data_IF_074731514562
#
_entry.id   IF_074731514562
#
_cell.length_a   1.000
_cell.length_b   1.000
_cell.length_c   1.000
_cell.angle_alpha   90.00
_cell.angle_beta   90.00
_cell.angle_gamma   90.00
#
_symmetry.space_group_name_H-M   'P 1'
#
loop_
_entity.id
_entity.type
_entity.pdbx_description
1 polymer ?
#
# COMPACT_ATOMS: atom_id res chain seq x y z
N UNK A 1 37.19 -176.86 -54.96
CA UNK A 1 38.28 -175.89 -55.21
C UNK A 1 37.45 -174.30 -55.01
N UNK A 2 36.75 -174.30 -56.39
CA UNK A 2 35.98 -172.83 -56.60
C UNK A 2 35.41 -172.73 -55.35
N UNK A 3 34.41 -173.19 -54.83
CA UNK A 3 34.01 -172.39 -53.36
C UNK A 3 34.89 -172.41 -52.19
N UNK A 4 36.08 -172.88 -52.24
CA UNK A 4 36.98 -172.78 -50.88
C UNK A 4 37.37 -171.47 -51.29
N UNK A 5 38.37 -171.23 -52.45
CA UNK A 5 38.69 -169.95 -52.73
C UNK A 5 37.84 -168.77 -52.58
N UNK A 6 36.52 -169.21 -53.37
CA UNK A 6 35.35 -167.81 -52.97
C UNK A 6 35.39 -167.78 -51.54
N UNK A 7 34.74 -168.60 -50.45
CA UNK A 7 34.90 -168.52 -49.05
C UNK A 7 35.93 -167.94 -48.52
N UNK A 8 37.68 -167.85 -48.58
CA UNK A 8 38.35 -167.51 -48.12
C UNK A 8 38.47 -165.74 -48.43
N UNK A 9 38.29 -165.13 -49.84
CA UNK A 9 38.15 -164.32 -50.07
C UNK A 9 36.78 -163.62 -49.98
N UNK A 10 35.66 -164.13 -49.26
CA UNK A 10 34.60 -163.59 -48.77
C UNK A 10 34.64 -163.32 -47.29
N UNK A 11 35.92 -164.38 -46.65
CA UNK A 11 36.28 -164.40 -45.34
C UNK A 11 37.38 -163.40 -45.13
N UNK A 12 37.87 -162.84 -45.95
CA UNK A 12 39.25 -161.88 -46.01
C UNK A 12 38.53 -160.36 -46.15
N UNK A 13 37.53 -160.63 -47.04
CA UNK A 13 36.73 -159.25 -46.96
C UNK A 13 36.02 -158.60 -46.36
N UNK A 14 35.46 -159.89 -45.27
CA UNK A 14 34.42 -159.36 -44.17
C UNK A 14 35.78 -159.29 -43.36
N UNK A 15 36.80 -159.45 -43.14
CA UNK A 15 37.59 -159.47 -42.11
C UNK A 15 37.91 -157.85 -42.36
N UNK A 16 38.53 -157.37 -43.50
CA UNK A 16 39.28 -156.09 -44.04
C UNK A 16 38.17 -155.42 -43.51
N UNK A 17 36.63 -155.18 -43.32
CA UNK A 17 35.49 -154.85 -43.39
C UNK A 17 35.63 -154.63 -41.75
N UNK A 18 35.39 -155.78 -41.26
CA UNK A 18 35.45 -156.12 -39.66
C UNK A 18 36.49 -154.97 -39.00
N UNK A 19 37.82 -155.03 -39.44
CA UNK A 19 38.67 -154.34 -39.32
C UNK A 19 38.55 -152.47 -39.47
N UNK A 20 37.80 -152.02 -40.30
CA UNK A 20 37.32 -150.98 -40.82
C UNK A 20 36.23 -150.35 -39.72
N UNK A 21 35.44 -151.58 -39.93
CA UNK A 21 34.20 -151.07 -38.62
C UNK A 21 34.73 -150.65 -37.42
N UNK A 22 35.38 -151.45 -37.11
CA UNK A 22 36.46 -151.29 -35.68
C UNK A 22 36.88 -149.87 -35.77
N UNK A 23 37.84 -149.50 -36.71
CA UNK A 23 38.74 -148.42 -36.66
C UNK A 23 37.68 -147.20 -37.21
N UNK A 24 36.69 -147.34 -37.69
CA UNK A 24 35.92 -146.10 -37.16
C UNK A 24 35.21 -146.59 -36.00
N UNK A 25 34.46 -147.00 -35.36
CA UNK A 25 34.25 -147.16 -34.45
C UNK A 25 35.20 -146.44 -33.11
N UNK A 26 36.34 -146.88 -33.37
CA UNK A 26 37.26 -145.96 -32.62
C UNK A 26 37.83 -144.64 -32.78
N UNK A 27 37.47 -144.25 -34.21
CA UNK A 27 37.53 -142.94 -34.34
C UNK A 27 35.68 -142.17 -34.07
N UNK A 28 34.94 -142.56 -34.02
CA UNK A 28 33.60 -142.38 -33.71
C UNK A 28 34.13 -141.83 -32.26
N UNK A 29 33.86 -142.94 -31.29
CA UNK A 29 33.97 -143.11 -29.90
C UNK A 29 34.72 -141.68 -29.80
N UNK A 30 36.34 -141.47 -30.45
CA UNK A 30 37.38 -140.70 -29.85
C UNK A 30 36.55 -139.23 -30.05
N UNK A 31 35.96 -139.10 -31.12
CA UNK A 31 35.06 -137.75 -31.73
C UNK A 31 34.24 -137.21 -30.50
N UNK A 32 33.64 -138.85 -30.35
CA UNK A 32 32.14 -138.56 -29.47
C UNK A 32 32.94 -137.64 -28.03
N UNK A 33 33.91 -138.67 -27.64
CA UNK A 33 34.44 -138.16 -26.27
C UNK A 33 34.88 -136.49 -26.34
N UNK A 34 35.11 -136.39 -27.66
CA UNK A 34 35.88 -134.90 -27.80
C UNK A 34 34.05 -133.85 -27.76
N UNK A 35 33.69 -134.13 -28.45
CA UNK A 35 32.37 -133.57 -28.43
C UNK A 35 31.87 -133.63 -26.70
N UNK A 36 31.45 -134.59 -26.36
CA UNK A 36 31.40 -134.47 -24.79
C UNK A 36 31.89 -133.69 -23.91
N UNK A 37 33.21 -133.91 -23.98
CA UNK A 37 34.07 -133.21 -23.62
C UNK A 37 33.55 -131.66 -23.93
N UNK A 38 33.84 -131.26 -25.04
CA UNK A 38 33.32 -129.57 -25.73
C UNK A 38 31.86 -128.91 -25.39
N UNK A 39 30.90 -130.15 -25.04
CA UNK A 39 29.71 -129.81 -24.57
C UNK A 39 29.39 -129.85 -23.29
N UNK A 40 30.43 -130.62 -22.29
CA UNK A 40 30.53 -130.08 -21.28
C UNK A 40 31.25 -128.64 -20.64
N UNK A 41 32.48 -128.05 -21.29
CA UNK A 41 32.90 -126.80 -21.34
C UNK A 41 31.59 -126.29 -21.69
N UNK A 42 31.20 -126.10 -22.87
CA UNK A 42 30.43 -124.86 -22.87
C UNK A 42 28.96 -125.02 -22.29
N UNK A 43 28.04 -126.13 -21.62
CA UNK A 43 27.59 -125.97 -20.35
C UNK A 43 28.16 -125.14 -19.03
N UNK A 44 29.13 -125.49 -18.88
CA UNK A 44 29.73 -124.68 -17.56
C UNK A 44 29.89 -123.24 -17.88
N UNK A 45 30.82 -122.95 -19.10
CA UNK A 45 30.67 -121.90 -19.29
C UNK A 45 29.04 -120.66 -19.66
N UNK A 46 28.02 -121.55 -19.98
CA UNK A 46 26.89 -120.91 -19.66
C UNK A 46 26.27 -121.17 -18.19
N UNK A 47 26.70 -122.13 -17.49
CA UNK A 47 26.19 -121.69 -16.27
C UNK A 47 26.91 -120.96 -15.84
N UNK A 48 28.35 -120.30 -15.72
CA UNK A 48 29.15 -119.33 -15.20
C UNK A 48 28.81 -117.97 -15.62
N UNK A 49 28.27 -117.93 -16.95
CA UNK A 49 27.43 -116.65 -17.67
C UNK A 49 26.12 -116.28 -17.33
N UNK A 50 25.11 -117.34 -16.57
CA UNK A 50 24.15 -117.16 -15.93
C UNK A 50 24.41 -116.45 -14.39
N UNK A 51 25.53 -117.21 -14.33
CA UNK A 51 26.01 -116.54 -13.08
C UNK A 51 26.77 -115.10 -12.72
N UNK A 52 27.11 -114.41 -13.56
CA UNK A 52 27.46 -113.59 -14.13
C UNK A 52 26.29 -112.02 -14.57
N UNK A 53 25.01 -112.71 -15.41
CA UNK A 53 24.50 -111.92 -15.26
C UNK A 53 23.51 -111.74 -14.21
N UNK A 54 23.57 -112.72 -13.15
CA UNK A 54 22.62 -112.65 -12.20
C UNK A 54 23.33 -111.62 -10.78
N UNK A 55 24.65 -111.66 -10.89
CA UNK A 55 25.63 -110.66 -9.80
C UNK A 55 25.36 -109.56 -10.46
N UNK A 56 25.94 -109.56 -11.28
CA UNK A 56 25.85 -108.13 -12.39
C UNK A 56 24.31 -107.42 -12.12
N UNK A 57 23.25 -107.80 -12.33
CA UNK A 57 21.80 -107.44 -11.94
C UNK A 57 21.68 -107.27 -10.41
N UNK A 58 22.28 -107.88 -9.74
CA UNK A 58 22.12 -107.96 -8.02
C UNK A 58 22.47 -106.31 -8.20
N UNK A 59 24.19 -106.61 -8.36
CA UNK A 59 25.30 -105.31 -8.14
C UNK A 59 23.91 -104.00 -8.68
N UNK A 60 23.76 -104.16 -10.17
CA UNK A 60 23.22 -102.69 -10.68
C UNK A 60 22.03 -102.59 -9.97
N UNK A 61 20.92 -103.33 -9.73
CA UNK A 61 19.61 -103.07 -8.51
C UNK A 61 20.43 -102.88 -7.35
N UNK A 62 21.50 -103.40 -6.95
CA UNK A 62 21.99 -102.64 -5.26
C UNK A 62 22.52 -101.55 -5.37
N UNK A 63 22.84 -100.61 -6.58
CA UNK A 63 23.35 -99.94 -6.87
C UNK A 63 22.36 -98.62 -6.92
N UNK A 64 21.45 -98.75 -7.69
CA UNK A 64 20.07 -98.46 -7.65
C UNK A 64 19.69 -97.66 -6.67
N UNK A 65 19.25 -99.32 -6.01
CA UNK A 65 18.57 -98.67 -4.79
C UNK A 65 19.22 -98.05 -3.79
N UNK A 66 20.94 -97.71 -3.86
CA UNK A 66 21.80 -97.01 -2.91
C UNK A 66 21.25 -95.31 -3.44
N UNK A 67 21.33 -95.46 -4.92
CA UNK A 67 21.44 -94.18 -5.04
C UNK A 67 19.54 -93.48 -5.25
N UNK A 68 18.96 -94.12 -4.84
CA UNK A 68 17.67 -94.15 -4.54
C UNK A 68 17.36 -93.47 -3.12
N UNK A 69 18.11 -93.95 -2.13
CA UNK A 69 18.31 -93.74 -0.81
C UNK A 69 18.96 -92.49 -0.84
N UNK A 70 19.95 -92.40 -1.26
CA UNK A 70 20.97 -90.83 -0.96
C UNK A 70 19.65 -89.45 -2.21
N UNK A 71 19.23 -89.79 -3.13
CA UNK A 71 18.47 -88.92 -3.56
C UNK A 71 17.36 -88.34 -2.86
N UNK A 72 16.55 -89.67 -1.71
CA UNK A 72 15.61 -89.04 -1.12
C UNK A 72 15.97 -88.56 0.32
N UNK A 73 17.19 -89.14 0.28
CA UNK A 73 17.77 -88.09 1.97
C UNK A 73 18.35 -86.62 1.47
N UNK A 74 18.87 -86.32 0.13
CA UNK A 74 19.39 -85.23 -0.30
C UNK A 74 18.01 -84.49 -0.24
N UNK A 75 16.57 -84.90 -1.34
CA UNK A 75 15.06 -84.25 -1.43
C UNK A 75 14.84 -83.77 0.08
N UNK A 76 15.25 -84.70 1.01
CA UNK A 76 14.83 -84.42 2.47
C UNK A 76 15.56 -82.99 3.18
N UNK A 77 16.63 -83.29 2.70
CA UNK A 77 17.29 -82.37 3.27
C UNK A 77 17.41 -80.96 2.29
N UNK A 78 16.93 -80.69 0.88
CA UNK A 78 16.89 -79.61 0.14
C UNK A 78 15.30 -78.91 0.90
N UNK A 79 13.83 -79.90 1.71
CA UNK A 79 13.00 -79.61 2.03
C UNK A 79 13.56 -78.56 3.23
N UNK A 80 13.93 -79.10 4.04
CA UNK A 80 14.39 -78.53 5.53
C UNK A 80 15.36 -77.64 5.24
N UNK A 81 16.06 -77.31 4.34
CA UNK A 81 16.88 -75.89 3.83
C UNK A 81 15.82 -75.11 3.61
N UNK A 82 14.93 -75.35 2.31
CA UNK A 82 13.78 -74.21 2.26
C UNK A 82 13.17 -73.86 3.45
N UNK A 83 12.57 -74.89 4.13
CA UNK A 83 11.83 -74.55 5.26
C UNK A 83 12.75 -73.53 6.36
N UNK A 84 14.29 -74.02 6.64
CA UNK A 84 14.70 -72.80 7.22
C UNK A 84 14.93 -71.42 6.63
N UNK A 85 15.13 -71.52 5.42
CA UNK A 85 15.45 -70.28 4.61
C UNK A 85 14.39 -69.50 4.40
N UNK A 86 13.06 -69.91 4.31
CA UNK A 86 11.61 -69.28 4.59
C UNK A 86 11.63 -68.95 6.17
N UNK A 87 11.84 -69.12 7.15
CA UNK A 87 12.04 -68.60 8.90
C UNK A 87 12.98 -67.83 9.16
N UNK A 88 13.98 -67.63 8.35
CA UNK A 88 15.19 -67.35 8.18
C UNK A 88 14.22 -65.46 7.62
N UNK A 89 13.73 -65.53 6.51
CA UNK A 89 13.35 -64.17 5.79
C UNK A 89 12.13 -63.80 6.55
N UNK A 90 11.49 -64.57 7.47
CA UNK A 90 10.42 -64.54 8.22
C UNK A 90 11.20 -63.89 9.37
N UNK A 91 11.68 -64.28 10.01
CA UNK A 91 12.45 -63.55 10.85
C UNK A 91 13.06 -61.77 11.01
N UNK A 92 13.46 -62.15 9.86
CA UNK A 92 14.53 -61.08 8.95
C UNK A 92 13.48 -60.01 8.80
N UNK A 93 12.16 -60.40 8.45
CA UNK A 93 11.01 -58.90 7.89
C UNK A 93 10.51 -59.08 9.41
N UNK A 94 10.29 -59.35 10.27
CA UNK A 94 10.07 -59.42 11.55
C UNK A 94 11.17 -58.35 12.25
N UNK A 95 12.02 -58.71 12.21
CA UNK A 95 13.52 -57.60 12.82
C UNK A 95 12.88 -56.43 12.25
N UNK A 96 13.04 -56.09 10.81
CA UNK A 96 13.07 -55.12 10.12
C UNK A 96 11.75 -54.16 10.45
N UNK A 97 10.93 -54.71 10.40
CA UNK A 97 9.05 -54.05 11.71
C UNK A 97 9.77 -53.54 12.87
N UNK A 98 10.89 -54.25 13.44
CA UNK A 98 10.71 -53.47 15.43
C UNK A 98 11.62 -52.33 15.06
N UNK A 99 12.60 -52.73 14.26
CA UNK A 99 13.52 -51.61 13.75
C UNK A 99 12.88 -50.33 13.87
N UNK A 100 12.02 -50.91 13.05
CA UNK A 100 11.29 -49.22 12.04
C UNK A 100 10.00 -48.89 13.59
N UNK A 101 9.81 -49.89 13.92
CA UNK A 101 8.96 -49.38 15.21
C UNK A 101 10.04 -48.66 16.32
N UNK A 102 10.99 -49.40 16.86
CA UNK A 102 11.89 -48.63 17.80
C UNK A 102 12.26 -47.22 17.08
N UNK A 103 12.70 -46.51 15.76
CA UNK A 103 12.89 -45.86 15.29
C UNK A 103 11.72 -44.72 15.68
N UNK A 104 10.69 -45.53 15.17
CA UNK A 104 9.43 -44.17 15.73
C UNK A 104 9.63 -43.65 17.35
N UNK A 105 9.40 -45.08 18.09
CA UNK A 105 9.78 -44.91 19.63
C UNK A 105 10.98 -43.78 20.09
N UNK A 106 12.04 -43.71 19.15
CA UNK A 106 13.03 -43.29 19.51
C UNK A 106 13.00 -41.76 19.57
N UNK A 107 12.29 -41.31 18.42
CA UNK A 107 11.73 -40.03 18.05
C UNK A 107 10.54 -39.38 18.76
N UNK A 108 9.92 -40.27 19.46
CA UNK A 108 8.62 -39.95 20.30
C UNK A 108 9.27 -39.54 21.31
N UNK A 109 10.75 -40.30 21.77
CA UNK A 109 11.14 -40.20 23.42
C UNK A 109 12.32 -38.90 23.12
N UNK A 110 12.66 -38.33 21.85
CA UNK A 110 13.26 -37.10 21.78
C UNK A 110 12.90 -36.02 21.94
N UNK A 111 11.21 -36.33 21.12
CA UNK A 111 10.34 -35.44 21.32
C UNK A 111 9.08 -34.77 22.60
N UNK A 112 9.51 -35.57 23.63
CA UNK A 112 9.07 -35.83 24.83
C UNK A 112 9.69 -35.02 25.60
N UNK A 113 11.41 -35.49 25.40
CA UNK A 113 12.57 -34.38 26.17
C UNK A 113 12.76 -33.12 25.89
N UNK A 114 12.27 -32.81 24.63
CA UNK A 114 11.85 -31.11 24.53
C UNK A 114 11.28 -30.75 25.04
N UNK A 115 10.19 -31.07 25.23
CA UNK A 115 9.18 -30.84 25.83
C UNK A 115 8.78 -30.78 27.51
N UNK A 116 9.46 -31.30 28.12
CA UNK A 116 9.71 -31.57 29.48
C UNK A 116 10.84 -30.69 30.25
N UNK A 117 10.22 -30.09 30.97
CA UNK A 117 10.37 -28.75 31.55
C UNK A 117 11.92 -28.97 31.94
N UNK A 118 12.98 -27.80 31.72
CA UNK A 118 14.47 -27.82 31.48
C UNK A 118 14.73 -28.29 33.16
N UNK A 119 13.92 -27.66 33.92
CA UNK A 119 14.54 -28.09 35.66
C UNK A 119 14.60 -29.41 35.79
N UNK A 120 13.60 -30.37 35.29
CA UNK A 120 13.55 -31.90 35.81
C UNK A 120 14.13 -32.71 34.47
N UNK A 121 14.63 -32.01 33.38
CA UNK A 121 15.92 -32.37 32.50
C UNK A 121 16.87 -32.58 33.09
N UNK A 122 17.51 -31.17 34.07
CA UNK A 122 18.70 -30.65 34.46
C UNK A 122 19.17 -31.91 35.77
N UNK A 123 17.76 -32.21 36.61
CA UNK A 123 17.85 -32.49 37.56
C UNK A 123 18.45 -34.41 37.53
N UNK A 124 17.63 -34.52 36.65
CA UNK A 124 17.86 -36.35 35.89
C UNK A 124 18.79 -36.14 35.07
N UNK A 125 19.93 -35.13 34.29
CA UNK A 125 21.25 -35.26 34.35
C UNK A 125 22.04 -35.29 35.43
N UNK A 126 21.41 -34.53 36.60
CA UNK A 126 22.50 -34.57 37.79
C UNK A 126 22.49 -36.16 38.02
N UNK A 127 21.18 -36.19 38.18
CA UNK A 127 21.11 -37.89 38.90
C UNK A 127 21.67 -38.69 38.17
N UNK A 128 21.87 -38.81 37.05
CA UNK A 128 22.75 -39.71 35.81
C UNK A 128 24.13 -39.59 36.24
N UNK A 129 24.78 -38.35 36.22
CA UNK A 129 26.17 -38.17 36.87
C UNK A 129 26.31 -38.75 38.12
N UNK A 130 25.84 -38.63 38.84
CA UNK A 130 25.90 -39.14 40.54
C UNK A 130 25.54 -40.32 40.18
N UNK A 131 25.17 -40.94 39.72
CA UNK A 131 24.59 -42.48 39.54
C UNK A 131 26.08 -42.61 39.08
N UNK A 132 26.57 -42.50 37.38
CA UNK A 132 27.70 -42.85 37.32
C UNK A 132 29.06 -42.28 38.00
N UNK A 133 29.06 -41.52 38.99
CA UNK A 133 29.95 -41.21 39.88
C UNK A 133 29.97 -42.29 40.53
N UNK A 134 28.93 -43.22 41.08
CA UNK A 134 28.55 -44.06 42.00
C UNK A 134 28.56 -45.24 41.73
N UNK A 135 28.23 -45.16 40.36
CA UNK A 135 29.36 -47.21 39.78
C UNK A 135 30.34 -46.98 39.81
N UNK A 136 31.48 -45.78 39.85
CA UNK A 136 32.87 -46.12 39.72
C UNK A 136 34.04 -46.31 41.06
N UNK A 137 33.61 -47.63 41.19
CA UNK A 137 34.89 -48.32 42.67
C UNK A 137 35.63 -49.06 41.90
N UNK A 138 36.87 -48.21 42.24
CA UNK A 138 38.11 -48.51 41.58
C UNK A 138 39.16 -50.15 41.08
N UNK A 139 38.89 -49.35 39.78
CA UNK A 139 40.34 -50.38 39.25
C UNK A 139 41.81 -50.35 39.62
N UNK A 140 41.99 -50.92 40.41
CA UNK A 140 43.33 -50.55 40.89
C UNK A 140 44.80 -51.20 39.69
N UNK A 141 45.69 -50.11 39.17
CA UNK A 141 47.35 -50.72 39.28
C UNK A 141 47.59 -51.87 39.46
N UNK A 142 47.54 -52.64 38.01
CA UNK A 142 48.24 -53.81 37.68
C UNK A 142 49.57 -54.14 36.66
N UNK A 143 50.40 -53.68 37.27
CA UNK A 143 52.02 -53.95 36.67
C UNK A 143 52.26 -54.34 35.03
N UNK A 144 52.33 -53.46 34.05
CA UNK A 144 53.36 -53.73 33.21
C UNK A 144 54.78 -54.21 33.40
N UNK A 145 55.10 -55.75 33.37
CA UNK A 145 56.41 -56.15 33.08
C UNK A 145 55.94 -57.84 33.78
N UNK A 146 56.09 -59.02 32.82
CA UNK A 146 57.44 -59.76 33.30
C UNK A 146 57.34 -60.61 31.40
N UNK A 147 58.63 -60.18 31.03
CA UNK A 147 59.53 -61.58 29.73
C UNK A 147 58.66 -63.11 29.18
N UNK A 148 59.22 -62.55 27.68
CA UNK A 148 59.73 -63.26 27.07
C UNK A 148 59.75 -64.58 26.97
N UNK A 149 59.18 -65.73 26.42
CA UNK A 149 60.29 -66.60 25.31
C UNK A 149 59.65 -68.28 25.11
N UNK A 150 60.58 -67.83 23.31
CA UNK A 150 60.30 -69.42 22.67
C UNK A 150 58.61 -69.20 22.00
N UNK A 151 58.83 -69.28 20.47
CA UNK A 151 59.41 -70.13 19.78
C UNK A 151 58.70 -70.81 19.04
N UNK A 152 58.22 -71.19 17.72
CA UNK A 152 58.90 -70.61 16.71
C UNK A 152 58.27 -71.58 15.32
N UNK A 153 58.68 -70.76 13.98
CA UNK A 153 58.96 -71.40 12.76
C UNK A 153 57.26 -71.49 11.67
N UNK A 154 56.94 -70.59 10.90
CA UNK A 154 56.47 -71.49 9.74
C UNK A 154 55.57 -70.15 8.29
N UNK A 155 56.87 -69.07 8.45
CA UNK A 155 57.01 -69.09 7.01
C UNK A 155 55.66 -69.68 5.95
N UNK A 156 55.47 -68.22 4.38
CA UNK A 156 55.40 -68.38 3.08
C UNK A 156 54.48 -68.56 2.87
N UNK A 157 54.02 -66.84 2.77
CA UNK A 157 53.60 -66.80 0.96
C UNK A 157 52.13 -66.82 0.14
N UNK A 158 51.92 -65.80 0.12
CA UNK A 158 51.00 -65.39 -1.25
C UNK A 158 50.05 -66.31 -1.72
N UNK A 159 48.79 -65.46 -1.97
CA UNK A 159 48.53 -65.20 -2.99
C UNK A 159 46.75 -64.52 -3.16
N UNK A 160 46.24 -63.24 -3.95
CA UNK A 160 45.24 -62.54 -3.71
C UNK A 160 44.32 -63.50 -5.16
N UNK A 161 43.14 -63.79 -4.74
CA UNK A 161 42.57 -64.01 -5.82
C UNK A 161 40.73 -63.88 -5.58
N UNK A 162 40.52 -62.58 -5.95
CA UNK A 162 39.19 -62.41 -5.89
C UNK A 162 38.18 -62.59 -6.61
N UNK A 163 36.82 -63.00 -6.90
CA UNK A 163 36.13 -63.12 -7.84
C UNK A 163 35.27 -64.05 -7.97
N UNK A 164 33.94 -64.18 -8.09
CA UNK A 164 33.13 -64.70 -9.09
C UNK A 164 33.03 -65.95 -9.55
N UNK A 165 31.96 -66.80 -8.90
CA UNK A 165 31.58 -68.02 -9.00
C UNK A 165 29.97 -67.83 -10.05
N UNK A 166 30.59 -67.59 -11.01
CA UNK A 166 29.81 -67.26 -12.55
C UNK A 166 29.25 -69.17 -13.31
N UNK A 167 28.02 -69.56 -13.09
CA UNK A 167 27.32 -71.13 -13.60
C UNK A 167 28.04 -71.33 -15.03
N UNK A 168 28.45 -72.47 -15.22
CA UNK A 168 28.76 -72.91 -16.21
C UNK A 168 27.23 -74.18 -16.77
N UNK A 169 26.78 -73.59 -17.45
CA UNK A 169 25.40 -74.72 -18.46
C UNK A 169 26.50 -75.06 -19.65
N UNK A 170 26.36 -76.26 -19.91
CA UNK A 170 27.52 -77.09 -21.12
C UNK A 170 25.80 -77.97 -21.81
N UNK A 171 25.91 -77.38 -22.91
CA UNK A 171 24.97 -78.07 -23.92
C UNK A 171 24.49 -79.77 -23.93
N UNK A 172 23.98 -79.93 -24.54
CA UNK A 172 23.50 -81.33 -25.80
C UNK A 172 22.04 -81.40 -26.36
N UNK A 173 22.63 -80.68 -27.38
CA UNK A 173 21.48 -81.29 -28.80
C UNK A 173 21.70 -82.49 -29.21
N UNK A 174 20.91 -83.32 -30.00
CA UNK A 174 20.31 -83.07 -31.26
C UNK A 174 18.84 -83.57 -31.74
N UNK A 175 18.59 -82.90 -32.60
CA UNK A 175 18.28 -82.89 -33.50
C UNK A 175 17.69 -82.08 -34.81
N UNK A 176 18.41 -82.19 -35.98
CA UNK A 176 18.15 -81.57 -37.09
C UNK A 176 16.40 -82.03 -37.97
N UNK A 177 15.56 -81.42 -38.31
CA UNK A 177 15.14 -81.30 -39.32
C UNK A 177 14.75 -79.85 -40.29
N UNK A 178 15.16 -79.33 -41.47
CA UNK A 178 15.21 -78.12 -42.23
C UNK A 178 13.57 -77.87 -42.83
N UNK A 179 12.97 -77.22 -42.94
CA UNK A 179 12.92 -76.16 -44.25
C UNK A 179 11.89 -75.36 -44.60
N UNK A 180 12.46 -73.77 -44.32
CA UNK A 180 12.15 -72.48 -45.51
C UNK A 180 10.48 -72.40 -45.36
N UNK A 181 10.20 -70.61 -45.11
CA UNK A 181 9.28 -69.90 -45.20
C UNK A 181 9.37 -68.09 -45.02
N UNK A 182 9.69 -67.44 -45.75
CA UNK A 182 9.64 -66.05 -45.92
C UNK A 182 8.97 -65.15 -44.74
N UNK A 183 9.67 -64.34 -43.93
CA UNK A 183 9.37 -62.92 -43.91
C UNK A 183 8.06 -62.07 -43.70
N UNK A 184 7.98 -60.69 -43.29
CA UNK A 184 8.16 -60.47 -42.03
C UNK A 184 6.94 -59.14 -41.87
N UNK A 185 6.57 -58.58 -40.87
CA UNK A 185 6.27 -57.23 -40.05
C UNK A 185 5.06 -56.98 -39.80
N UNK A 186 4.54 -56.05 -38.75
CA UNK A 186 4.10 -55.14 -38.73
C UNK A 186 2.81 -55.02 -37.90
N UNK A 187 2.74 -54.50 -36.54
CA UNK A 187 1.82 -53.06 -36.24
C UNK A 187 2.11 -52.81 -34.63
N UNK A 188 3.24 -51.81 -34.28
CA UNK A 188 2.42 -50.42 -34.49
C UNK A 188 1.76 -50.35 -32.98
N UNK A 189 2.04 -49.49 -31.87
CA UNK A 189 2.52 -48.10 -31.78
C UNK A 189 1.42 -47.39 -30.72
N UNK A 190 1.69 -46.98 -29.61
CA UNK A 190 1.10 -45.49 -29.09
C UNK A 190 0.15 -44.41 -30.15
N UNK A 191 -0.63 -43.71 -29.80
CA UNK A 191 -0.08 -42.48 -29.22
C UNK A 191 -0.67 -41.79 -27.62
N UNK A 192 0.40 -41.06 -26.90
CA UNK A 192 0.48 -39.92 -25.91
C UNK A 192 0.03 -38.58 -26.63
N UNK A 193 -0.39 -37.84 -25.73
CA UNK A 193 -1.17 -36.40 -25.65
C UNK A 193 -2.49 -35.35 -25.01
N UNK A 194 -2.48 -34.73 -23.75
CA UNK A 194 -1.47 -34.04 -23.47
C UNK A 194 -2.46 -33.32 -22.24
N UNK A 195 -1.38 -32.51 -21.55
CA UNK A 195 -1.95 -31.52 -20.03
C UNK A 195 -2.86 -30.90 -20.10
N UNK A 196 -3.31 -30.44 -19.24
CA UNK A 196 -3.70 -28.86 -18.77
C UNK A 196 -3.61 -28.90 -17.26
N UNK A 197 -2.92 -28.46 -16.15
CA UNK A 197 -2.93 -27.70 -15.09
C UNK A 197 -3.54 -26.87 -14.40
N UNK A 198 -3.72 -26.84 -13.14
CA UNK A 198 -3.60 -25.72 -11.93
C UNK A 198 -3.20 -26.13 -10.80
N UNK A 199 -2.32 -25.88 -9.78
CA UNK A 199 -1.64 -26.35 -8.70
C UNK A 199 -2.24 -26.14 -7.10
N UNK A 200 -2.14 -27.07 -6.47
CA UNK A 200 -2.41 -27.43 -4.94
C UNK A 200 -0.60 -26.79 -4.20
N UNK A 201 -1.18 -26.00 -3.55
CA UNK A 201 -0.22 -25.61 -2.45
C UNK A 201 -0.78 -26.25 -1.24
N UNK A 202 0.56 -27.84 -1.02
CA UNK A 202 0.60 -27.73 0.01
C UNK A 202 1.80 -29.12 -0.44
N UNK A 203 2.88 -29.75 0.77
CA UNK A 203 3.64 -30.20 0.28
C UNK A 203 5.14 -29.90 -0.41
N UNK A 204 5.99 -28.57 0.01
CA UNK A 204 7.05 -28.31 -0.26
C UNK A 204 8.16 -27.50 0.38
N UNK A 205 8.14 -28.83 1.30
CA UNK A 205 9.47 -28.75 2.72
C UNK A 205 9.78 -30.09 3.08
N UNK A 206 9.97 -30.60 2.18
CA UNK A 206 11.15 -31.95 2.85
C UNK A 206 11.72 -32.88 1.68
N UNK A 207 13.18 -31.74 1.32
CA UNK A 207 13.83 -32.81 0.36
C UNK A 207 15.33 -32.10 0.51
N UNK A 208 15.92 -31.05 1.17
CA UNK A 208 16.48 -30.67 1.62
C UNK A 208 17.31 -29.95 2.90
N UNK A 209 17.79 -31.50 4.02
CA UNK A 209 18.20 -31.71 4.83
C UNK A 209 18.89 -32.96 5.10
N UNK A 210 19.92 -33.74 3.97
CA UNK A 210 20.32 -34.83 4.26
C UNK A 210 21.80 -34.51 3.70
N UNK A 211 22.52 -33.90 4.73
CA UNK A 211 24.16 -34.04 4.79
C UNK A 211 24.35 -33.12 5.74
N UNK A 212 24.36 -33.12 6.94
CA UNK A 212 25.12 -32.68 8.09
C UNK A 212 25.47 -33.99 9.04
N UNK A 213 26.89 -34.15 8.77
CA UNK A 213 27.66 -35.24 9.33
C UNK A 213 27.51 -34.96 10.85
N UNK A 214 26.98 -36.03 11.63
CA UNK A 214 26.76 -35.61 12.88
C UNK A 214 27.35 -36.96 13.32
N UNK A 215 28.22 -36.50 14.39
CA UNK A 215 29.00 -37.92 14.49
C UNK A 215 28.14 -39.02 15.11
N UNK A 216 28.30 -40.29 15.02
CA UNK A 216 27.20 -41.30 15.70
C UNK A 216 28.21 -41.18 16.86
N UNK A 217 27.19 -41.09 18.30
CA UNK A 217 27.70 -41.34 19.19
C UNK A 217 27.31 -42.97 19.20
N UNK A 218 28.28 -43.90 19.21
CA UNK A 218 27.74 -45.43 19.91
C UNK A 218 27.29 -44.95 21.04
N UNK A 219 25.95 -45.07 21.44
CA UNK A 219 25.95 -45.24 22.45
C UNK A 219 25.54 -46.86 23.10
N UNK A 220 26.98 -47.13 22.92
CA UNK A 220 27.21 -48.51 23.87
C UNK A 220 27.07 -48.48 25.57
N UNK A 221 25.73 -48.35 25.80
CA UNK A 221 25.04 -48.46 27.00
C UNK A 221 24.00 -48.87 27.15
N UNK A 222 24.05 -50.56 26.61
CA UNK A 222 23.00 -50.93 26.99
C UNK A 222 23.09 -51.74 28.47
N UNK A 223 22.89 -50.87 29.55
CA UNK A 223 22.74 -51.47 31.26
C UNK A 223 21.39 -50.37 31.75
N UNK A 224 20.04 -51.15 31.37
CA UNK A 224 19.10 -51.23 32.72
C UNK A 224 18.50 -50.50 33.38
N UNK A 225 18.55 -48.95 33.03
CA UNK A 225 18.00 -47.91 33.96
C UNK A 225 16.97 -47.20 33.22
N UNK A 226 15.52 -47.64 33.43
CA UNK A 226 14.41 -47.38 33.22
C UNK A 226 14.13 -46.08 33.90
N UNK A 227 14.53 -44.80 33.25
CA UNK A 227 14.49 -43.67 33.75
C UNK A 227 13.07 -42.95 33.43
N UNK A 228 12.18 -42.87 34.41
CA UNK A 228 10.90 -42.44 34.29
C UNK A 228 10.82 -41.25 32.99
N UNK A 229 9.85 -41.03 32.21
CA UNK A 229 9.70 -39.87 31.40
C UNK A 229 8.78 -39.16 32.26
N UNK A 230 8.86 -37.35 32.10
CA UNK A 230 8.40 -36.90 32.79
C UNK A 230 6.88 -36.80 33.01
N UNK A 231 6.13 -37.19 31.43
CA UNK A 231 4.73 -37.39 31.17
C UNK A 231 4.34 -38.97 30.98
N UNK A 232 3.98 -38.86 32.23
CA UNK A 232 2.96 -40.35 32.77
C UNK A 232 2.14 -40.74 32.01
N UNK A 233 1.11 -39.85 32.41
CA UNK A 233 -0.12 -39.89 31.45
C UNK A 233 -0.23 -39.27 29.91
N UNK A 234 -0.81 -39.65 28.41
CA UNK A 234 -1.25 -38.86 27.29
C UNK A 234 -1.73 -37.57 27.83
N UNK A 235 -2.66 -37.70 28.74
CA UNK A 235 -3.37 -36.44 28.94
C UNK A 235 -2.64 -34.90 29.08
N UNK A 236 -1.34 -35.19 30.27
CA UNK A 236 -0.47 -34.24 30.55
C UNK A 236 -0.05 -33.68 29.10
N UNK A 237 0.30 -34.28 28.48
CA UNK A 237 0.78 -33.92 26.99
C UNK A 237 -0.08 -33.04 26.17
N UNK A 238 -1.05 -33.34 26.53
CA UNK A 238 -2.39 -33.07 25.66
C UNK A 238 -2.50 -31.64 26.46
N UNK A 239 -2.86 -31.54 27.98
CA UNK A 239 -3.30 -30.40 28.07
C UNK A 239 -1.75 -29.20 28.31
N UNK A 240 -0.55 -29.80 28.37
CA UNK A 240 0.29 -28.87 27.71
C UNK A 240 0.27 -28.04 26.34
N UNK A 241 -0.16 -28.83 25.40
CA UNK A 241 -0.68 -28.31 24.04
C UNK A 241 -1.24 -27.31 24.53
N UNK A 242 -2.64 -27.74 24.65
CA UNK A 242 -3.77 -26.86 25.11
C UNK A 242 -3.33 -25.24 25.25
N UNK A 243 -2.53 -25.89 26.59
CA UNK A 243 -2.48 -24.34 27.40
C UNK A 243 -1.31 -23.50 26.19
N UNK A 244 -0.34 -24.15 25.64
CA UNK A 244 0.52 -23.65 24.70
C UNK A 244 -0.30 -22.73 23.42
N UNK A 245 -1.48 -23.91 23.05
CA UNK A 245 -2.86 -23.16 22.07
C UNK A 245 -2.91 -21.55 22.53
N UNK A 246 -3.56 -21.94 23.71
CA UNK A 246 -4.33 -20.62 24.43
C UNK A 246 -3.26 -19.49 25.06
N UNK A 247 -2.11 -20.07 25.20
CA UNK A 247 -1.00 -18.85 25.02
C UNK A 247 -0.54 -18.26 24.12
N UNK A 248 -0.45 -19.04 23.15
CA UNK A 248 -0.36 -18.40 21.52
C UNK A 248 -1.55 -17.89 20.91
N UNK A 249 -2.82 -17.90 21.24
CA UNK A 249 -3.63 -17.33 21.21
C UNK A 249 -4.19 -15.92 21.86
N UNK A 250 -3.54 -15.88 22.96
CA UNK A 250 -3.70 -14.87 23.84
C UNK A 250 -2.26 -13.58 23.28
N UNK A 251 -1.36 -14.26 22.68
CA UNK A 251 -0.39 -13.65 22.13
C UNK A 251 -0.62 -13.19 20.75
N UNK A 252 -1.63 -13.53 20.11
CA UNK A 252 -2.02 -13.35 18.75
C UNK A 252 -2.98 -12.12 18.84
N UNK A 253 -4.05 -12.25 19.88
CA UNK A 253 -4.84 -11.41 20.28
C UNK A 253 -4.22 -10.35 20.98
N UNK A 254 -3.55 -10.04 21.74
CA UNK A 254 -2.49 -8.91 22.58
C UNK A 254 -1.63 -8.12 21.36
N UNK A 255 -1.05 -8.78 20.26
CA UNK A 255 -0.53 -8.28 19.04
C UNK A 255 -1.69 -8.00 18.26
N UNK A 256 -2.91 -8.65 18.00
CA UNK A 256 -3.87 -7.57 17.15
C UNK A 256 -4.03 -6.18 17.81
N UNK A 257 -4.36 -6.70 18.91
CA UNK A 257 -4.99 -5.26 19.57
C UNK A 257 -4.34 -4.01 19.86
N UNK A 258 -2.68 -4.42 20.15
CA UNK A 258 -1.81 -3.89 20.27
C UNK A 258 -1.22 -3.16 18.97
N UNK A 259 -1.78 -3.62 17.68
CA UNK A 259 -1.72 -3.25 16.53
C UNK A 259 -2.61 -2.68 15.99
N UNK A 260 -3.58 -2.93 16.32
CA UNK A 260 -5.05 -1.85 16.15
C UNK A 260 -5.08 -0.52 17.13
N UNK A 261 -4.29 -0.57 17.95
CA UNK A 261 -4.11 0.57 19.46
C UNK A 261 -3.08 1.52 18.50
N UNK A 262 -2.12 1.06 17.84
CA UNK A 262 -1.00 1.72 17.08
C UNK A 262 -1.47 1.99 15.47
N UNK A 263 -2.18 2.11 15.06
CA UNK A 263 -3.10 2.24 13.74
C UNK A 263 -4.31 3.30 14.14
N UNK A 264 -4.78 3.21 15.43
CA UNK A 264 -5.59 4.57 15.92
C UNK A 264 -4.73 5.24 16.20
N UNK A 265 -3.38 5.38 16.69
CA UNK A 265 -2.79 6.31 17.01
C UNK A 265 -1.74 6.89 16.10
N UNK A 266 -1.77 6.60 15.06
CA UNK A 266 -1.21 6.68 13.42
C UNK A 266 -1.67 7.50 13.02
N UNK A 267 -3.29 7.39 12.52
CA UNK A 267 -4.34 7.81 12.01
C UNK A 267 -4.62 9.03 12.90
N UNK A 268 -4.61 9.18 14.29
CA UNK A 268 -4.65 10.43 15.22
C UNK A 268 -3.46 11.33 14.71
N UNK A 269 -2.10 10.93 14.80
CA UNK A 269 -1.12 11.58 14.32
C UNK A 269 -0.84 12.60 12.98
N UNK A 270 -1.86 11.28 12.08
CA UNK A 270 -1.61 12.01 10.71
C UNK A 270 -3.16 12.81 10.78
N UNK A 271 -3.81 12.87 10.97
CA UNK A 271 -4.39 14.44 11.13
C UNK A 271 -4.68 15.58 12.17
N UNK A 272 -3.94 15.12 13.28
CA UNK A 272 -3.25 16.15 13.74
C UNK A 272 -2.04 16.68 13.07
N UNK A 273 -1.16 15.91 12.16
CA UNK A 273 -0.15 16.47 11.33
C UNK A 273 -1.06 17.41 10.19
N UNK A 274 -2.05 17.27 10.02
CA UNK A 274 -2.77 17.46 8.38
C UNK A 274 -3.09 19.10 9.36
N UNK A 275 -3.65 18.70 10.35
CA UNK A 275 -4.29 20.47 10.94
C UNK A 275 -2.92 21.03 11.37
N UNK A 276 -2.24 20.66 11.95
CA UNK A 276 -1.38 21.42 11.68
C UNK A 276 -0.48 22.29 10.73
N UNK A 277 -0.54 21.27 9.86
CA UNK A 277 0.12 21.94 8.31
C UNK A 277 -0.52 22.88 7.42
N UNK A 278 -2.26 22.85 7.79
CA UNK A 278 -3.34 23.68 7.69
C UNK A 278 -2.95 25.00 7.99
N UNK A 279 -2.82 25.14 9.45
CA UNK A 279 -2.83 25.95 10.63
C UNK A 279 -1.10 26.88 10.05
N UNK A 280 -0.82 26.08 9.40
CA UNK A 280 0.59 27.08 9.34
C UNK A 280 0.90 27.38 7.70
N UNK A 281 0.19 26.91 6.94
CA UNK A 281 -0.53 27.33 5.54
C UNK A 281 -1.45 28.47 5.52
N UNK A 282 -2.21 28.47 6.77
CA UNK A 282 -2.87 30.08 6.78
C UNK A 282 -1.79 30.98 7.58
N UNK A 283 -1.41 30.69 8.58
CA UNK A 283 -0.27 31.83 9.06
C UNK A 283 0.35 32.20 8.23
N UNK A 284 1.31 31.26 6.67
CA UNK A 284 2.05 31.63 6.01
C UNK A 284 1.27 32.30 5.45
N UNK A 285 0.08 32.30 4.77
CA UNK A 285 -0.71 33.44 3.72
C UNK A 285 -0.81 34.62 4.46
N UNK A 286 -1.69 34.49 5.95
CA UNK A 286 -1.58 35.55 6.49
C UNK A 286 -0.50 36.87 6.87
N UNK A 287 0.37 35.90 6.86
CA UNK A 287 1.95 37.15 6.70
C UNK A 287 2.42 37.60 5.17
N UNK A 288 2.57 36.66 4.27
CA UNK A 288 2.20 37.38 2.82
C UNK A 288 1.28 38.52 2.81
N UNK A 289 0.05 38.32 3.20
CA UNK A 289 -0.89 39.72 3.28
C UNK A 289 -0.69 40.83 3.86
N UNK A 290 -0.04 40.34 5.27
CA UNK A 290 0.47 41.89 6.28
C UNK A 290 1.65 42.27 5.49
N UNK A 291 2.52 41.24 4.55
CA UNK A 291 3.86 42.27 3.86
C UNK A 291 3.39 42.93 2.82
N UNK A 292 2.29 42.40 2.20
CA UNK A 292 1.96 42.92 0.94
C UNK A 292 1.71 44.35 1.32
N UNK A 293 0.19 44.01 2.62
CA UNK A 293 -0.02 45.86 3.12
C UNK A 293 0.62 46.61 3.69
N UNK A 294 1.87 46.24 4.44
CA UNK A 294 3.01 46.93 4.68
C UNK A 294 3.34 47.70 3.73
N UNK A 295 4.17 47.29 2.61
CA UNK A 295 4.71 47.39 1.41
C UNK A 295 3.77 48.21 0.44
N UNK A 296 2.62 48.41 0.78
CA UNK A 296 1.60 49.28 -0.14
C UNK A 296 1.28 50.43 0.97
N UNK A 297 1.47 50.48 1.99
CA UNK A 297 1.21 51.85 3.14
C UNK A 297 2.63 52.11 3.19
N UNK A 298 4.20 51.73 2.94
CA UNK A 298 5.11 52.35 3.01
C UNK A 298 5.10 52.77 1.53
N UNK A 299 4.55 52.16 0.66
CA UNK A 299 4.51 53.12 -1.22
C UNK A 299 3.62 54.40 -0.98
N UNK A 300 2.82 54.33 0.04
CA UNK A 300 1.67 54.90 -0.08
C UNK A 300 2.84 56.44 0.70
N UNK A 301 3.46 56.43 1.89
CA UNK A 301 3.69 57.20 2.61
C UNK A 301 4.56 57.60 2.49
N UNK A 302 5.84 56.84 0.94
CA UNK A 302 6.83 57.70 0.45
C UNK A 302 6.33 58.45 -0.06
N UNK A 303 5.22 58.41 -1.06
CA UNK A 303 4.45 59.28 -2.02
C UNK A 303 4.06 60.27 -1.79
N UNK A 304 3.24 59.99 -0.32
CA UNK A 304 2.98 61.99 0.92
C UNK A 304 4.13 62.39 1.15
N UNK A 305 5.08 61.68 1.58
CA UNK A 305 6.66 62.26 1.72
C UNK A 305 7.33 63.15 0.72
N UNK A 306 7.18 62.20 -0.79
CA UNK A 306 7.44 63.19 -1.76
C UNK A 306 6.40 64.26 -2.08
N UNK A 307 5.15 64.28 -2.01
CA UNK A 307 4.25 65.02 -2.24
C UNK A 307 4.39 65.94 -1.27
N UNK A 308 4.67 65.93 -0.40
CA UNK A 308 4.46 67.45 1.20
C UNK A 308 5.50 67.47 0.60
N UNK A 309 6.88 67.26 0.00
CA UNK A 309 8.26 67.71 -0.08
C UNK A 309 8.26 68.79 -1.29
N UNK A 310 7.51 68.24 -1.87
CA UNK A 310 6.95 69.20 -3.00
C UNK A 310 6.23 70.21 -3.00
N UNK A 311 5.15 69.92 -1.97
CA UNK A 311 4.50 71.18 -1.78
C UNK A 311 4.85 72.34 -0.87
N UNK A 312 5.79 71.49 0.01
CA UNK A 312 6.96 72.90 0.45
C UNK A 312 8.11 73.58 -0.07
N UNK A 313 8.12 72.77 -1.03
CA UNK A 313 9.13 74.08 -2.13
C UNK A 313 8.58 74.73 -2.87
N UNK A 314 7.39 74.54 -3.27
CA UNK A 314 6.37 76.02 -3.60
C UNK A 314 6.24 76.93 -2.34
N UNK A 315 6.58 78.07 -2.28
CA UNK A 315 6.03 79.05 -1.49
C UNK A 315 3.88 79.09 -1.43
N UNK A 316 3.63 78.06 -1.06
CA UNK A 316 2.44 77.83 -0.52
C UNK A 316 2.05 78.54 0.26
N UNK A 317 1.57 79.76 0.12
CA UNK A 317 0.78 80.87 1.01
C UNK A 317 -0.79 80.16 1.44
N UNK A 318 -0.61 79.02 1.84
CA UNK A 318 -1.48 78.50 3.24
C UNK A 318 -2.44 79.18 3.74
N UNK A 319 -1.33 79.88 4.37
CA UNK A 319 -1.84 80.96 5.47
C UNK A 319 -2.62 81.80 4.81
N UNK A 320 -1.93 82.51 3.78
CA UNK A 320 -2.68 83.70 3.14
C UNK A 320 -3.93 83.52 2.57
N UNK A 321 -4.31 82.23 1.94
CA UNK A 321 -5.07 81.65 1.66
C UNK A 321 -6.53 81.42 2.45
N UNK A 322 -6.26 80.90 3.58
CA UNK A 322 -6.85 80.36 4.92
C UNK A 322 -7.01 81.70 5.47
N UNK A 323 -6.46 82.86 5.51
CA UNK A 323 -7.05 83.95 6.21
C UNK A 323 -7.53 84.73 5.13
N UNK A 324 -8.13 84.73 4.02
CA UNK A 324 -8.83 85.33 3.11
C UNK A 324 -10.39 84.24 3.15
N UNK A 325 -9.91 83.01 2.82
CA UNK A 325 -11.14 82.07 3.46
C UNK A 325 -11.82 82.55 4.48
N UNK A 326 -11.15 82.63 5.81
CA UNK A 326 -11.86 83.01 7.33
C UNK A 326 -12.49 84.56 7.03
N UNK A 327 -12.05 85.41 6.37
CA UNK A 327 -12.38 86.76 5.84
C UNK A 327 -13.69 86.45 5.16
N UNK A 328 -13.59 85.57 4.16
CA UNK A 328 -14.73 85.59 3.60
C UNK A 328 -16.20 85.08 3.99
N UNK A 329 -15.43 84.04 4.87
CA UNK A 329 -16.44 83.08 6.15
C UNK A 329 -17.23 84.29 7.03
N UNK A 330 -16.92 85.05 7.48
CA UNK A 330 -17.30 86.36 7.89
C UNK A 330 -17.97 87.12 7.58
N UNK A 331 -17.19 87.39 6.37
CA UNK A 331 -18.75 88.11 5.53
C UNK A 331 -20.32 87.95 4.98
N UNK A 332 -19.65 86.24 4.45
CA UNK A 332 -21.33 85.45 4.25
C UNK A 332 -22.01 84.95 5.62
N UNK A 333 -21.29 84.62 6.59
CA UNK A 333 -21.80 85.21 8.41
C UNK A 333 -22.91 86.31 8.08
N UNK A 334 -22.28 87.61 7.96
CA UNK A 334 -22.62 88.60 7.86
C UNK A 334 -24.16 88.75 7.21
N UNK A 335 -23.97 88.85 5.96
CA UNK A 335 -24.98 88.76 4.84
C UNK A 335 -26.09 88.08 5.59
N UNK A 336 -25.67 86.59 5.48
CA UNK A 336 -26.73 85.32 5.65
C UNK A 336 -27.64 85.85 7.05
N UNK A 337 -26.75 86.37 8.32
CA UNK A 337 -27.62 86.89 9.49
C UNK A 337 -28.70 87.96 9.47
N UNK A 338 -28.40 88.89 7.88
CA UNK A 338 -29.26 90.21 8.02
C UNK A 338 -30.58 89.87 7.13
N UNK A 339 -30.03 88.25 6.18
CA UNK A 339 -30.80 88.12 4.91
C UNK A 339 -32.27 87.20 5.65
N UNK A 340 -31.55 86.37 6.48
CA UNK A 340 -32.24 85.13 6.48
C UNK A 340 -32.92 84.70 8.22
N UNK A 341 -31.87 85.75 9.25
CA UNK A 341 -32.21 85.52 10.35
C UNK A 341 -31.37 84.01 11.29
N UNK A 342 -31.10 84.54 12.54
CA UNK A 342 -30.37 83.80 13.24
C UNK A 342 -30.57 82.00 13.96
N UNK A 343 -31.65 81.40 13.59
CA UNK A 343 -32.13 80.58 13.53
C UNK A 343 -31.08 79.05 12.79
N UNK A 344 -30.38 79.25 12.20
CA UNK A 344 -29.81 77.91 11.41
C UNK A 344 -28.25 78.16 11.89
N UNK A 345 -28.05 79.10 12.51
CA UNK A 345 -25.96 79.38 12.24
C UNK A 345 -25.43 78.35 12.16
N UNK A 346 -25.60 77.39 13.15
CA UNK A 346 -24.38 76.63 14.04
C UNK A 346 -23.99 75.18 12.91
N UNK A 347 -24.78 75.22 11.50
CA UNK A 347 -24.29 73.49 10.82
C UNK A 347 -24.29 73.57 9.60
N UNK A 348 -24.54 75.18 9.17
CA UNK A 348 -24.09 75.90 7.40
C UNK A 348 -22.40 75.99 6.84
N UNK A 349 -22.13 75.31 6.47
CA UNK A 349 -20.72 75.73 5.75
C UNK A 349 -20.78 77.31 4.92
N UNK A 350 -19.83 77.85 4.44
CA UNK A 350 -19.94 79.08 3.85
C UNK A 350 -20.71 78.73 2.24
N UNK A 351 -20.38 77.98 1.70
CA UNK A 351 -21.00 77.41 0.51
C UNK A 351 -22.54 77.23 0.62
N UNK A 352 -22.79 76.72 1.36
CA UNK A 352 -24.61 76.25 1.83
C UNK A 352 -25.00 77.79 2.07
N UNK A 353 -24.43 78.53 3.01
CA UNK A 353 -25.04 79.63 3.39
C UNK A 353 -25.25 81.03 2.23
N UNK A 354 -24.22 80.87 1.07
CA UNK A 354 -24.61 81.48 0.20
C UNK A 354 -25.39 81.07 -0.73
N UNK A 355 -25.56 79.67 -1.02
CA UNK A 355 -27.21 79.27 -1.44
C UNK A 355 -28.36 79.26 -1.08
N UNK A 356 -28.32 79.29 0.43
CA UNK A 356 -29.50 79.98 1.26
C UNK A 356 -30.14 81.78 1.21
N UNK A 357 -28.80 82.65 0.87
CA UNK A 357 -28.73 84.09 0.43
C UNK A 357 -29.51 83.65 -0.90
N UNK A 358 -28.92 83.40 -1.54
CA UNK A 358 -29.58 83.10 -3.40
C UNK A 358 -30.71 82.89 -3.27
N UNK A 359 -31.13 81.81 -2.50
CA UNK A 359 -32.86 81.36 -2.42
C UNK A 359 -33.14 82.60 -1.97
N UNK A 360 -33.00 82.91 -1.69
CA UNK A 360 -33.77 84.55 -0.56
C UNK A 360 -33.81 85.55 -1.65
N UNK A 361 -32.75 85.56 -2.12
CA UNK A 361 -32.82 87.22 -2.80
C UNK A 361 -33.94 86.67 -4.21
N UNK A 362 -33.76 85.30 -4.62
CA UNK A 362 -34.79 84.98 -5.83
C UNK A 362 -36.31 85.24 -5.91
N UNK A 363 -36.83 84.65 -4.12
CA UNK A 363 -37.83 84.95 -3.37
C UNK A 363 -37.91 86.21 -3.52
N UNK A 364 -37.87 87.22 -3.22
CA UNK A 364 -37.77 88.22 -3.01
C UNK A 364 -37.83 89.03 -4.39
N UNK A 365 -36.55 88.28 -5.20
CA UNK A 365 -37.30 88.85 -6.70
C UNK A 365 -38.40 88.74 -7.61
N UNK A 366 -38.90 87.24 -7.54
CA UNK A 366 -40.53 87.10 -7.71
C UNK A 366 -41.51 87.58 -6.79
N UNK A 367 -41.49 87.75 -5.33
CA UNK A 367 -42.33 88.71 -5.02
C UNK A 367 -42.42 90.04 -5.54
N UNK A 368 -41.31 90.56 -6.03
CA UNK A 368 -41.49 92.20 -6.46
C UNK A 368 -42.03 92.25 -7.54
N UNK A 369 -41.92 90.85 -8.28
CA UNK A 369 -42.80 90.76 -9.87
C UNK A 369 -44.08 90.31 -9.83
N UNK A 370 -44.37 89.79 -8.99
CA UNK A 370 -45.50 89.60 -8.40
C UNK A 370 -46.79 90.02 -8.11
N UNK A 371 -46.34 91.78 -7.56
CA UNK A 371 -46.70 92.62 -7.41
C UNK A 371 -48.23 93.10 -8.19
N UNK A 372 -49.24 92.96 -7.53
CA UNK A 372 -50.72 93.02 -8.55
C UNK A 372 -50.64 94.69 -9.04
N UNK A 373 -50.54 94.33 -10.03
CA UNK A 373 -50.97 95.80 -10.34
C UNK A 373 -52.00 97.11 -9.61
N UNK A 374 -52.77 96.35 -9.22
CA UNK A 374 -54.32 96.79 -8.85
C UNK A 374 -53.32 97.48 -7.65
N UNK A 375 -52.74 96.66 -6.54
CA UNK A 375 -51.98 97.94 -5.60
C UNK A 375 -50.90 98.62 -6.23
N UNK A 376 -49.82 98.29 -7.05
CA UNK A 376 -49.71 99.45 -7.70
C UNK A 376 -50.25 101.20 -7.93
N UNK A 377 -51.18 100.44 -8.69
CA UNK A 377 -52.46 102.12 -9.29
C UNK A 377 -52.84 102.96 -8.03
N UNK A 378 -53.47 102.08 -6.85
CA UNK A 378 -53.33 102.41 -5.47
C UNK A 378 -52.83 103.34 -4.91
N UNK A 379 -51.54 102.72 -4.99
CA UNK A 379 -50.30 103.49 -4.22
C UNK A 379 -49.71 104.73 -5.08
N UNK A 380 -50.16 104.51 -6.73
CA UNK A 380 -49.67 105.62 -7.24
C UNK A 380 -50.96 106.53 -7.28
N UNK A 381 -52.05 106.18 -7.10
CA UNK A 381 -53.17 107.44 -7.23
C UNK A 381 -53.46 107.62 -5.30
N UNK A 382 -52.89 107.13 -4.91
CA UNK A 382 -52.84 107.52 -3.17
C UNK A 382 -52.14 108.67 -3.36
N UNK A 383 -50.45 108.48 -3.56
CA UNK A 383 -49.08 109.73 -3.71
C UNK A 383 -49.97 110.71 -4.68
N UNK A 384 -50.32 110.72 -5.80
CA UNK A 384 -51.13 111.22 -6.39
C UNK A 384 -51.81 112.27 -5.99
N UNK A 385 -52.99 111.44 -5.02
CA UNK A 385 -53.94 112.43 -4.15
C UNK A 385 -53.21 113.29 -3.73
N UNK A 386 -51.82 112.13 -2.42
CA UNK A 386 -51.60 113.59 -1.38
C UNK A 386 -50.99 114.86 -2.12
N UNK A 387 -50.53 114.40 -3.22
CA UNK A 387 -49.13 115.50 -4.09
C UNK A 387 -50.63 116.20 -4.67
N UNK A 388 -51.99 115.99 -4.63
CA UNK A 388 -52.71 117.50 -5.24
C UNK A 388 -53.35 117.75 -4.33
N UNK A 389 -53.40 117.10 -2.92
CA UNK A 389 -54.00 117.52 -1.11
C UNK A 389 -52.46 118.67 -1.18
N UNK A 390 -51.79 118.09 -1.35
CA UNK A 390 -50.43 119.39 -0.90
C UNK A 390 -50.67 120.37 -1.73
N UNK A 391 -50.53 120.95 -3.16
CA UNK A 391 -50.70 121.96 -3.80
C UNK A 391 -51.74 122.42 -3.72
N UNK A 392 -53.30 121.87 -3.58
CA UNK A 392 -54.41 122.97 -3.10
C UNK A 392 -54.03 123.53 -1.81
N UNK A 393 -53.41 122.51 -0.62
CA UNK A 393 -53.22 123.32 0.58
C UNK A 393 -53.09 124.56 0.41
N UNK A 394 -51.30 124.45 -0.11
CA UNK A 394 -50.35 125.62 -0.72
C UNK A 394 -51.44 126.63 -1.05
N UNK A 395 -51.95 126.41 -2.26
CA UNK A 395 -53.08 127.22 -3.00
C UNK A 395 -54.03 127.81 -2.42
N UNK A 396 -54.56 127.28 -1.28
CA UNK A 396 -55.45 128.08 -0.12
C UNK A 396 -54.85 128.89 0.81
N UNK A 397 -53.47 128.45 1.29
CA UNK A 397 -52.82 128.80 2.34
C UNK A 397 -52.31 130.33 1.45
N UNK A 398 -52.07 130.22 0.60
CA UNK A 398 -51.83 131.70 -0.34
C UNK A 398 -52.42 132.68 -0.59
N UNK A 399 -54.10 132.37 -0.72
CA UNK A 399 -54.82 132.98 -1.17
C UNK A 399 -55.47 133.92 0.10
N UNK A 400 -55.46 132.82 1.93
CA UNK A 400 -55.80 133.24 2.76
C UNK A 400 -54.86 134.35 3.52
N UNK A 401 -53.46 133.97 3.45
CA UNK A 401 -52.20 135.29 3.54
C UNK A 401 -52.64 136.56 2.87
N UNK A 402 -53.03 136.36 1.29
CA UNK A 402 -53.40 137.15 0.76
C UNK A 402 -54.29 138.50 1.07
N UNK A 403 -55.02 137.29 1.37
CA UNK A 403 -56.66 138.04 1.96
C UNK A 403 -56.51 138.88 3.38
N UNK A 404 -55.77 138.14 4.35
CA UNK A 404 -55.40 138.74 5.92
C UNK A 404 -54.48 139.77 5.17
N UNK A 405 -53.73 139.73 4.52
CA UNK A 405 -52.89 140.70 4.03
C UNK A 405 -53.60 142.46 3.91
N UNK A 406 -54.42 142.14 2.51
CA UNK A 406 -55.52 142.79 2.38
C UNK A 406 -56.53 143.86 3.83
N UNK A 407 -56.53 142.31 4.65
CA UNK A 407 -57.71 142.91 5.59
C UNK A 407 -56.73 143.73 6.82
N UNK A 408 -55.57 143.60 6.88
CA UNK A 408 -54.71 144.10 7.74
C UNK A 408 -54.12 145.49 7.34
N UNK A 409 -53.83 145.31 6.07
CA UNK A 409 -53.91 146.68 5.14
C UNK A 409 -54.89 147.78 5.03
N UNK A 410 -56.40 147.22 5.49
CA UNK A 410 -57.39 148.13 5.36
C UNK A 410 -57.47 148.60 7.18
N UNK A 411 -57.50 147.70 7.31
CA UNK A 411 -57.46 148.11 9.21
C UNK A 411 -56.39 148.84 9.38
N UNK A 412 -55.30 148.78 9.14
CA UNK A 412 -54.19 149.71 8.86
C UNK A 412 -54.46 151.14 8.32
N UNK A 413 -55.47 151.29 7.11
CA UNK A 413 -55.20 152.42 6.62
C UNK A 413 -57.01 153.08 7.68
N UNK A 414 -57.74 152.46 8.49
CA UNK A 414 -58.82 152.55 9.11
C UNK A 414 -58.33 153.11 10.47
N UNK A 415 -57.30 152.71 10.89
CA UNK A 415 -56.68 153.40 12.57
C UNK A 415 -55.23 154.48 12.17
N UNK A 416 -55.04 154.47 10.74
CA UNK A 416 -54.56 155.89 10.30
C UNK A 416 -55.06 157.34 10.76
N UNK A 417 -54.49 157.91 11.70
CA UNK A 417 -54.85 159.61 11.74
C UNK A 417 -55.30 160.03 10.49
N UNK A 418 -56.46 160.52 10.48
CA UNK A 418 -57.24 161.76 9.66
C UNK A 418 -56.76 163.07 9.49
N UNK A 419 -55.46 162.85 9.05
CA UNK A 419 -54.84 164.27 8.64
C UNK A 419 -55.50 165.45 8.14
N UNK A 420 -56.35 166.17 8.72
CA UNK A 420 -57.42 167.40 8.32
C UNK A 420 -56.19 168.09 7.72
N UNK A 421 -56.51 168.31 6.20
CA UNK A 421 -55.75 169.13 5.17
C UNK A 421 -56.65 170.68 5.06
N UNK A 422 -56.10 171.98 5.62
CA UNK A 422 -56.49 172.83 5.28
C UNK A 422 -55.82 173.99 4.31
N UNK A 423 -56.53 174.13 3.35
CA UNK A 423 -56.57 175.21 1.79
C UNK A 423 -56.75 174.27 0.86
N UNK A 424 -56.69 174.79 -0.57
CA UNK A 424 -57.23 174.06 -1.84
C UNK A 424 -56.23 173.55 -2.53
N UNK A 425 -56.27 172.54 -2.60
CA UNK A 425 -55.39 171.52 -3.18
C UNK A 425 -55.18 171.89 -5.11
N UNK A 426 -53.52 171.39 -5.27
CA UNK A 426 -53.74 171.97 -6.33
C UNK A 426 -53.55 170.94 -6.91
N UNK A 427 -53.64 170.77 -8.19
CA UNK A 427 -54.60 169.96 -9.55
C UNK A 427 -53.37 170.00 -10.16
N UNK A 428 -52.53 168.46 -10.12
CA UNK A 428 -51.58 168.24 -11.23
C UNK A 428 -51.89 167.82 -12.45
N UNK A 429 -51.70 168.05 -13.88
CA UNK A 429 -52.33 168.07 -15.03
C UNK A 429 -51.99 166.64 -15.23
N UNK A 430 -52.95 166.46 -16.25
CA UNK A 430 -52.14 164.75 -16.77
C UNK A 430 -51.50 164.68 -18.03
N UNK A 431 -50.53 163.51 -17.97
CA UNK A 431 -49.94 162.36 -18.57
C UNK A 431 -49.43 162.68 -20.37
N UNK A 432 -48.26 161.70 -20.40
CA UNK A 432 -48.05 160.62 -21.62
C UNK A 432 -48.61 159.38 -21.12
N UNK A 433 -48.95 158.81 -22.33
CA UNK A 433 -48.89 157.16 -21.94
C UNK A 433 -46.98 156.96 -22.79
N UNK A 434 -46.88 155.91 -21.44
CA UNK A 434 -45.44 155.07 -22.26
C UNK A 434 -46.16 153.56 -22.93
N UNK A 435 -45.25 153.33 -23.77
CA UNK A 435 -45.40 152.37 -25.16
C UNK A 435 -44.60 150.99 -24.07
N UNK A 436 -46.03 150.11 -24.81
CA UNK A 436 -45.77 148.41 -23.97
C UNK A 436 -44.29 147.72 -24.72
N UNK A 437 -43.14 148.11 -24.52
CA UNK A 437 -42.14 147.49 -24.45
C UNK A 437 -42.80 145.88 -23.78
N UNK A 438 -42.28 144.87 -25.26
CA UNK A 438 -42.62 143.77 -25.16
C UNK A 438 -41.24 143.08 -24.44
N UNK A 439 -41.07 142.91 -23.58
CA UNK A 439 -39.81 142.00 -22.92
C UNK A 439 -40.13 140.85 -22.77
N UNK A 440 -39.32 139.95 -24.09
CA UNK A 440 -39.33 138.55 -24.03
C UNK A 440 -38.67 138.05 -22.95
N UNK A 441 -39.33 137.03 -22.70
CA UNK A 441 -39.30 136.19 -21.36
C UNK A 441 -37.57 135.89 -21.46
N UNK A 442 -37.06 136.24 -19.83
CA UNK A 442 -35.53 135.58 -19.68
C UNK A 442 -35.64 133.91 -19.18
N UNK A 443 -35.50 133.00 -20.58
CA UNK A 443 -35.43 132.05 -20.16
C UNK A 443 -33.62 132.13 -19.54
N UNK A 444 -34.08 132.30 -17.93
CA UNK A 444 -32.78 131.65 -17.09
C UNK A 444 -32.49 130.33 -17.96
N UNK A 445 -31.00 130.57 -18.21
CA UNK A 445 -30.16 129.38 -18.79
C UNK A 445 -29.73 128.60 -17.40
N UNK A 446 -30.75 127.54 -16.83
CA UNK A 446 -30.33 126.83 -16.31
C UNK A 446 -28.97 126.04 -16.75
N UNK A 447 -27.82 125.49 -15.76
CA UNK A 447 -26.70 125.47 -16.31
C UNK A 447 -26.82 123.70 -16.25
N UNK A 448 -26.57 123.74 -17.84
CA UNK A 448 -27.06 121.78 -18.63
C UNK A 448 -26.28 121.12 -17.81
N UNK A 449 -25.43 121.06 -16.60
CA UNK A 449 -24.91 120.08 -15.87
C UNK A 449 -26.11 119.94 -14.76
N UNK A 450 -26.92 121.19 -14.51
CA UNK A 450 -27.69 121.02 -13.23
C UNK A 450 -29.09 120.38 -13.58
N UNK A 451 -29.40 120.42 -14.81
CA UNK A 451 -30.09 120.11 -15.68
C UNK A 451 -30.23 118.24 -16.27
N UNK A 452 -29.39 118.08 -16.42
CA UNK A 452 -29.00 116.32 -16.49
C UNK A 452 -28.49 115.74 -14.96
N UNK A 453 -28.23 116.42 -14.11
CA UNK A 453 -28.30 115.93 -12.66
C UNK A 453 -29.73 116.15 -12.18
N UNK A 454 -30.70 117.08 -12.83
CA UNK A 454 -32.06 116.78 -11.95
C UNK A 454 -32.77 115.59 -12.79
N UNK A 455 -32.54 115.34 -14.21
CA UNK A 455 -32.98 114.32 -15.15
C UNK A 455 -32.63 113.05 -14.62
N UNK A 456 -31.49 112.73 -14.52
CA UNK A 456 -31.03 111.42 -13.63
C UNK A 456 -31.04 110.75 -12.25
N UNK A 457 -31.81 112.00 -11.27
CA UNK A 457 -31.46 111.60 -9.66
C UNK A 457 -32.91 112.32 -9.44
N UNK A 458 -34.19 112.00 -10.67
CA UNK A 458 -35.67 112.69 -9.73
C UNK A 458 -36.76 111.09 -10.40
#
# INVERSE_FOLDING_TARGET
MKQKRSMFLLQYAVAMKRNEIQRLEMLATREENRLERAEKFLEKDATLFDEFLRENDRSSVQAMKLAEKETKIKMEKIIEIRDLTAQIMNIKSEISKFEDTLQHYKIYKDFLYKLSPKEWLDEQEEKRLALRKAKEPGEFIKDSSMATLLGDRGSGNKSKTALLWKEVQSLKKPSKVSRFGQAPSSTQSLPQVGQASQPSLYSELDSRMSSSTVPSQEDTDSDGEDLALYFTEPQQLLDVFTQLEEQNLSLIQNTQEMEETLDDLNVTLKNTQIRMDREVNMLKQWISTIMMSISKEEESAAELQLKARVFHFGEYKGDQQDMLLESLNHKVLDVYRKCVGTQQEANLGTVQMLTVVEHQLDELLENLERVPQVKIEQAEKAKERERRMRIREEKVRMQKELQEERLQRARARAQAEIKKKRGRRLICRSRPPVIKIKEESEHTMMDKDKEEMLFFFT
#
